data_IF_763604813768
#
_entry.id   IF_763604813768
#
_cell.length_a   1.000
_cell.length_b   1.000
_cell.length_c   1.000
_cell.angle_alpha   90.00
_cell.angle_beta   90.00
_cell.angle_gamma   90.00
#
_symmetry.space_group_name_H-M   'P 1'
#
loop_
_entity.id
_entity.type
_entity.pdbx_description
1 polymer ?
#
# COMPACT_ATOMS: atom_id res chain seq x y z
N UNK A 1 16.79 -16.36 23.88
CA UNK A 1 16.90 -15.66 22.42
C UNK A 1 17.69 -16.88 21.23
N UNK A 2 18.81 -17.23 22.41
CA UNK A 2 19.95 -18.29 20.95
C UNK A 2 18.58 -19.30 20.17
N UNK A 3 18.09 -20.33 21.40
CA UNK A 3 16.64 -21.33 20.27
C UNK A 3 15.68 -20.58 19.77
N UNK A 4 15.35 -19.31 19.74
CA UNK A 4 14.77 -18.66 19.10
C UNK A 4 15.39 -18.09 17.51
N UNK A 5 16.55 -17.83 17.64
CA UNK A 5 17.33 -17.38 16.68
C UNK A 5 17.59 -19.11 15.49
N UNK A 6 17.65 -19.94 16.67
CA UNK A 6 17.88 -21.32 15.31
C UNK A 6 16.52 -21.57 14.90
N UNK A 7 15.12 -21.55 15.31
CA UNK A 7 13.99 -21.96 14.94
C UNK A 7 13.77 -20.96 13.92
N UNK A 8 14.08 -19.73 13.93
CA UNK A 8 14.14 -18.62 12.85
C UNK A 8 15.03 -18.85 11.55
N UNK A 9 16.25 -19.59 11.81
CA UNK A 9 17.24 -20.01 10.55
C UNK A 9 16.54 -21.29 10.00
N UNK A 10 15.60 -22.27 11.33
CA UNK A 10 15.12 -23.47 10.62
C UNK A 10 13.75 -23.14 9.62
N UNK A 11 12.90 -22.47 9.83
CA UNK A 11 12.01 -21.84 9.60
C UNK A 11 12.35 -21.68 8.13
N UNK A 12 13.35 -20.80 7.56
CA UNK A 12 13.54 -20.23 6.43
C UNK A 12 14.81 -21.56 5.64
N UNK A 13 14.47 -22.69 6.49
CA UNK A 13 15.51 -23.90 5.15
C UNK A 13 14.29 -24.15 4.53
N UNK A 14 14.29 -24.89 3.59
CA UNK A 14 13.84 -25.83 2.58
C UNK A 14 13.26 -25.94 1.24
N UNK A 15 13.09 -26.18 0.29
CA UNK A 15 12.25 -25.84 -0.65
C UNK A 15 11.06 -25.21 -1.40
N UNK A 16 10.26 -25.23 -0.28
CA UNK A 16 8.70 -24.45 0.00
C UNK A 16 8.93 -23.56 -0.03
N UNK A 17 8.67 -22.75 -0.62
CA UNK A 17 8.26 -21.06 -0.68
C UNK A 17 6.99 -20.74 -0.05
N UNK A 18 6.29 -20.56 1.00
CA UNK A 18 5.26 -19.77 1.46
C UNK A 18 4.42 -18.53 1.24
N UNK A 19 3.22 -18.28 1.47
CA UNK A 19 2.26 -17.21 2.02
C UNK A 19 3.32 -16.36 3.21
N UNK A 20 3.88 -16.43 4.47
CA UNK A 20 4.63 -16.69 5.27
C UNK A 20 5.74 -16.27 4.82
N UNK A 21 6.85 -16.80 4.09
CA UNK A 21 8.05 -16.66 3.49
C UNK A 21 7.52 -15.00 2.86
N UNK A 22 7.33 -14.91 2.05
CA UNK A 22 6.70 -13.43 1.28
C UNK A 22 6.83 -12.54 1.99
N UNK A 23 5.41 -12.71 3.32
CA UNK A 23 5.02 -11.61 4.05
C UNK A 23 6.46 -11.24 5.01
N UNK A 24 6.78 -11.58 5.29
CA UNK A 24 8.13 -12.03 5.96
C UNK A 24 9.30 -11.09 5.59
N UNK A 25 9.60 -11.48 4.16
CA UNK A 25 10.20 -10.71 2.94
C UNK A 25 9.74 -9.02 2.87
N UNK A 26 8.38 -8.94 2.89
CA UNK A 26 7.92 -7.62 2.77
C UNK A 26 8.35 -7.24 4.22
N UNK A 27 7.96 -7.17 5.14
CA UNK A 27 8.34 -6.92 6.23
C UNK A 27 9.36 -6.76 6.60
N UNK A 28 10.42 -7.47 6.02
CA UNK A 28 11.66 -7.33 6.18
C UNK A 28 12.38 -6.08 5.64
N UNK A 29 11.80 -5.68 4.41
CA UNK A 29 12.41 -4.58 3.26
C UNK A 29 11.91 -3.58 4.23
N UNK A 30 10.67 -3.59 5.11
CA UNK A 30 10.33 -2.27 5.27
C UNK A 30 10.82 -1.67 6.91
N UNK A 31 11.08 -2.92 8.00
CA UNK A 31 11.81 -2.76 8.87
C UNK A 31 13.63 -2.67 8.54
N UNK A 32 14.16 -3.03 7.84
CA UNK A 32 15.75 -2.02 7.32
C UNK A 32 15.52 -0.79 6.46
N UNK A 33 14.63 -0.36 6.26
CA UNK A 33 14.89 0.77 5.74
C UNK A 33 14.94 1.84 6.74
N UNK A 34 15.98 2.57 6.68
CA UNK A 34 16.58 4.25 7.36
C UNK A 34 15.72 4.71 7.30
N UNK A 35 14.47 4.94 6.58
CA UNK A 35 13.03 6.11 6.05
C UNK A 35 12.33 5.48 5.18
N UNK A 36 11.52 6.06 4.95
CA UNK A 36 10.19 5.45 3.64
C UNK A 36 11.24 5.79 2.49
N UNK A 37 11.64 7.08 2.44
CA UNK A 37 12.42 6.65 0.99
C UNK A 37 13.77 5.54 0.37
N UNK A 38 13.87 5.38 1.93
CA UNK A 38 15.26 4.33 1.22
C UNK A 38 14.71 2.64 1.43
N UNK A 39 13.24 2.65 0.94
CA UNK A 39 12.55 1.24 0.97
C UNK A 39 12.70 1.19 -0.14
N UNK A 40 12.82 -0.42 -0.50
CA UNK A 40 13.31 -1.65 -1.69
C UNK A 40 12.36 -1.77 -2.16
N UNK A 41 11.40 -0.62 -2.82
CA UNK A 41 9.93 -1.06 -3.34
C UNK A 41 9.72 -1.94 -4.93
N UNK A 42 11.03 -1.95 -5.22
CA UNK A 42 11.44 -2.93 -6.20
C UNK A 42 11.57 -4.50 -5.80
N UNK A 43 12.20 -4.61 -4.76
CA UNK A 43 12.15 -5.91 -4.33
C UNK A 43 10.67 -6.35 -3.45
N UNK A 44 9.79 -5.06 -2.83
CA UNK A 44 8.58 -5.71 -2.42
C UNK A 44 7.54 -5.71 -3.38
N UNK A 45 7.85 -5.37 -4.70
CA UNK A 45 6.82 -5.24 -5.47
C UNK A 45 7.30 -7.28 -5.97
N UNK A 46 8.52 -7.46 -6.41
CA UNK A 46 8.47 -8.66 -6.34
C UNK A 46 8.29 -9.93 -5.76
N UNK A 47 8.17 -9.61 -4.59
CA UNK A 47 7.83 -10.75 -3.55
C UNK A 47 6.23 -10.56 -3.44
N UNK A 48 5.66 -9.54 -3.88
CA UNK A 48 3.67 -9.49 -4.07
C UNK A 48 3.61 -9.92 -5.18
N UNK A 49 4.36 -9.58 -6.85
CA UNK A 49 4.66 -10.39 -7.83
C UNK A 49 4.34 -11.97 -7.60
N UNK A 50 5.49 -12.86 -6.53
CA UNK A 50 4.90 -13.85 -6.63
C UNK A 50 3.95 -14.93 -5.12
N UNK A 51 3.79 -13.50 -4.32
CA UNK A 51 2.70 -13.36 -3.16
C UNK A 51 1.01 -13.80 -3.96
N UNK A 52 1.03 -13.09 -5.08
CA UNK A 52 -0.43 -13.09 -5.84
C UNK A 52 -0.37 -14.44 -6.31
N UNK A 53 0.67 -15.13 -7.15
CA UNK A 53 0.75 -16.61 -7.35
C UNK A 53 0.04 -17.30 -6.35
N UNK A 54 0.18 -17.12 -5.56
CA UNK A 54 0.17 -17.89 -3.88
C UNK A 54 -1.26 -17.76 -3.31
N UNK A 55 -1.97 -16.54 -3.44
CA UNK A 55 -3.15 -15.94 -2.55
C UNK A 55 -3.84 -15.40 -3.62
N UNK A 56 -5.14 -15.55 -3.32
CA UNK A 56 -6.28 -14.96 -3.98
C UNK A 56 -7.18 -13.83 -2.98
N UNK A 57 -6.02 -13.60 -2.86
CA UNK A 57 -6.26 -11.92 -1.51
C UNK A 57 -6.33 -10.63 -2.38
N UNK A 58 -8.06 -10.45 -2.30
CA UNK A 58 -8.26 -8.66 -2.66
C UNK A 58 -7.05 -7.64 -2.02
N UNK A 59 -6.77 -8.24 -0.78
CA UNK A 59 -5.56 -7.32 -0.11
C UNK A 59 -4.51 -7.31 -0.51
N UNK A 60 -3.75 -8.27 -1.06
CA UNK A 60 -2.89 -8.67 -1.49
C UNK A 60 -2.35 -7.68 -3.03
N UNK A 61 -3.44 -8.09 -3.73
CA UNK A 61 -3.60 -7.27 -4.75
C UNK A 61 -3.88 -5.72 -4.71
N UNK A 62 -4.56 -5.14 -3.75
CA UNK A 62 -4.25 -3.64 -3.37
C UNK A 62 -2.58 -3.43 -3.00
N UNK A 63 -1.96 -3.97 -2.12
CA UNK A 63 -0.66 -3.56 -1.49
C UNK A 63 0.19 -3.67 -2.78
N UNK A 64 0.11 -4.70 -3.80
CA UNK A 64 1.00 -5.10 -5.03
C UNK A 64 0.74 -3.61 -5.61
N UNK A 65 -0.31 -3.54 -5.90
CA UNK A 65 -0.73 -2.32 -6.82
C UNK A 65 0.39 -1.03 -6.58
N UNK A 66 -0.16 -0.90 -4.82
CA UNK A 66 0.64 0.31 -4.20
C UNK A 66 1.92 -0.12 -4.43
N UNK A 67 2.77 -1.05 -4.45
CA UNK A 67 4.28 -1.19 -4.78
C UNK A 67 4.90 -1.28 -6.21
N UNK A 68 3.67 -1.37 -7.04
CA UNK A 68 3.75 -0.88 -8.59
C UNK A 68 3.84 0.53 -8.64
N UNK A 69 2.83 1.14 -7.91
CA UNK A 69 3.07 2.94 -8.09
C UNK A 69 4.23 3.28 -7.17
N UNK A 70 5.08 2.57 -6.53
CA UNK A 70 5.81 3.20 -5.89
C UNK A 70 7.34 2.86 -6.62
N UNK A 71 7.20 1.83 -7.82
CA UNK A 71 8.23 1.46 -8.52
C UNK A 71 7.86 2.08 -10.21
N UNK A 72 6.86 2.55 -10.44
CA UNK A 72 6.48 2.81 -11.76
C UNK A 72 5.99 4.27 -11.85
N UNK A 73 5.70 4.58 -10.88
CA UNK A 73 5.04 6.35 -11.22
C UNK A 73 3.58 5.86 -10.44
N UNK A 74 2.92 6.98 -9.39
CA UNK A 74 1.27 7.07 -9.51
C UNK A 74 0.33 6.95 -10.56
N UNK A 75 0.55 6.90 -11.63
CA UNK A 75 -0.39 6.39 -12.91
C UNK A 75 -0.25 4.57 -12.88
N UNK A 76 0.43 4.44 -12.98
CA UNK A 76 0.94 2.61 -12.78
C UNK A 76 0.18 2.17 -11.77
N UNK A 77 0.25 2.87 -10.43
CA UNK A 77 -0.14 2.92 -9.64
C UNK A 77 -1.92 2.58 -9.16
N UNK A 78 -2.43 3.53 -10.05
CA UNK A 78 -4.10 4.32 -10.06
C UNK A 78 -4.56 2.99 -11.11
N UNK A 79 -3.80 2.70 -12.46
CA UNK A 79 -4.20 1.67 -13.24
C UNK A 79 -4.07 0.25 -12.65
N UNK A 80 -3.25 -0.13 -12.27
CA UNK A 80 -3.33 -1.18 -11.20
C UNK A 80 -4.39 -1.38 -10.15
N UNK A 81 -4.82 -0.42 -9.40
CA UNK A 81 -5.67 -0.10 -8.55
C UNK A 81 -7.20 -0.07 -9.08
N UNK A 82 -7.66 0.23 -10.33
CA UNK A 82 -8.75 0.27 -11.09
C UNK A 82 -9.27 -1.26 -11.09
N UNK A 83 -7.90 -2.50 -11.53
CA UNK A 83 -8.12 -3.91 -10.94
C UNK A 83 -8.53 -4.87 -10.02
N UNK A 84 -8.30 -3.83 -9.30
CA UNK A 84 -8.74 -4.13 -7.91
C UNK A 84 -10.20 -4.60 -7.00
N UNK A 85 -11.01 -5.74 -6.99
CA UNK A 85 -12.50 -5.84 -6.91
C UNK A 85 -12.58 -6.31 -5.04
N UNK A 86 -13.79 -5.85 -4.79
CA UNK A 86 -13.94 -6.60 -3.70
C UNK A 86 -13.62 -5.70 -2.31
N UNK A 87 -13.26 -4.20 -2.42
CA UNK A 87 -12.31 -3.60 -1.25
C UNK A 87 -13.04 -1.96 -1.40
N UNK A 88 -14.24 -2.25 -1.89
CA UNK A 88 -15.22 -0.86 -1.75
C UNK A 88 -15.11 -0.14 -0.16
N UNK A 89 -15.32 -0.75 0.42
CA UNK A 89 -15.70 -0.81 1.71
C UNK A 89 -14.18 -0.54 2.79
N UNK A 90 -13.28 -1.02 2.46
CA UNK A 90 -11.64 -0.58 2.82
C UNK A 90 -10.91 0.54 2.43
N UNK A 91 -10.72 1.47 3.63
CA UNK A 91 -10.49 2.55 3.75
C UNK A 91 -9.22 2.70 2.89
N UNK A 92 -8.11 1.74 3.24
CA UNK A 92 -6.97 1.41 2.37
C UNK A 92 -6.79 1.44 1.14
N UNK A 93 -7.97 1.23 0.55
CA UNK A 93 -8.13 1.54 -0.92
C UNK A 93 -7.87 2.57 -1.85
N UNK A 94 -8.99 3.31 -0.47
CA UNK A 94 -9.20 4.65 -1.17
C UNK A 94 -8.10 6.16 -0.82
N UNK A 95 -7.76 5.78 0.18
CA UNK A 95 -6.53 6.29 0.65
C UNK A 95 -5.06 6.01 -0.32
N UNK A 96 -5.11 4.74 -0.62
CA UNK A 96 -3.90 4.68 -1.87
C UNK A 96 -4.39 5.53 -3.05
N UNK A 97 -5.34 5.42 -3.46
CA UNK A 97 -5.73 6.12 -4.70
C UNK A 97 -5.90 7.47 -4.32
N UNK A 98 -6.60 8.39 -3.65
CA UNK A 98 -6.28 10.01 -2.92
C UNK A 98 -5.02 10.00 -2.99
N UNK A 99 -4.09 9.46 -2.18
CA UNK A 99 -2.30 9.81 -2.56
C UNK A 99 -1.83 9.48 -4.04
N UNK A 100 -2.12 9.01 -4.86
CA UNK A 100 -1.37 9.12 -5.85
C UNK A 100 -2.65 10.05 -6.94
N UNK A 101 -3.51 10.03 -6.78
CA UNK A 101 -4.06 10.98 -7.36
C UNK A 101 -3.59 12.52 -7.09
N UNK A 102 -3.16 12.56 -5.93
CA UNK A 102 -2.70 14.28 -5.53
C UNK A 102 -1.38 14.48 -5.89
N UNK A 103 -0.58 13.20 -5.98
CA UNK A 103 0.64 12.81 -6.27
C UNK A 103 0.98 13.53 -8.10
N UNK A 104 0.43 13.03 -8.89
CA UNK A 104 -0.33 13.70 -9.86
C UNK A 104 -0.63 14.91 -10.39
N UNK A 105 -0.95 15.35 -9.42
CA UNK A 105 -1.99 17.01 -8.64
C UNK A 105 -3.41 17.11 -9.42
N UNK A 106 -4.17 15.63 -9.95
CA UNK A 106 -5.36 15.61 -9.44
C UNK A 106 -5.75 15.70 -8.85
N UNK A 107 -5.98 17.26 -7.82
CA UNK A 107 -6.39 17.18 -6.57
C UNK A 107 -8.03 17.27 -6.56
N UNK A 108 -8.71 17.04 -7.21
CA UNK A 108 -10.32 17.02 -7.16
C UNK A 108 -10.55 15.80 -7.12
N UNK A 109 -9.84 14.59 -7.95
CA UNK A 109 -9.95 13.21 -8.17
C UNK A 109 -9.20 12.49 -6.76
N UNK A 110 -8.20 13.19 -6.32
CA UNK A 110 -7.45 13.18 -4.52
C UNK A 110 -8.45 13.42 -3.77
N UNK A 111 -9.23 14.67 -3.51
CA UNK A 111 -10.01 15.27 -2.27
C UNK A 111 -11.52 14.12 -2.61
N UNK A 112 -12.07 13.09 -3.73
CA UNK A 112 -13.15 12.60 -3.97
C UNK A 112 -12.79 11.06 -3.20
N UNK A 113 -11.73 10.94 -3.28
CA UNK A 113 -11.36 9.32 -2.91
C UNK A 113 -10.75 9.39 -1.15
N UNK A 114 -10.28 10.60 -0.92
CA UNK A 114 -10.04 11.01 0.54
C UNK A 114 -11.47 10.93 1.21
N UNK A 115 -12.54 11.95 0.89
CA UNK A 115 -14.02 11.61 1.01
C UNK A 115 -14.25 10.23 1.80
N UNK A 116 -14.07 9.34 0.87
CA UNK A 116 -14.49 7.69 0.82
C UNK A 116 -14.19 6.82 1.72
N UNK A 117 -12.17 7.39 1.91
CA UNK A 117 -11.91 7.00 2.67
C UNK A 117 -12.01 7.69 4.17
N UNK A 118 -12.21 8.83 4.40
CA UNK A 118 -13.36 9.61 5.64
C UNK A 118 -14.71 9.03 5.74
N UNK A 119 -15.36 8.46 5.23
CA UNK A 119 -16.43 8.05 5.61
C UNK A 119 -16.10 6.55 5.96
N UNK A 120 -15.08 5.91 5.93
CA UNK A 120 -14.71 4.77 6.07
C UNK A 120 -13.81 4.51 7.54
N UNK A 121 -13.40 5.62 7.65
CA UNK A 121 -12.37 5.73 8.76
C UNK A 121 -13.15 5.77 10.18
N UNK A 122 -12.94 4.91 11.51
CA UNK A 122 -13.59 4.74 12.56
C UNK A 122 -12.69 5.51 13.78
N UNK A 123 -11.40 5.68 13.34
CA UNK A 123 -10.42 5.85 14.88
C UNK A 123 -11.16 7.79 14.43
N UNK A 124 -10.95 8.60 15.70
CA UNK A 124 -10.80 10.20 15.21
C UNK A 124 -9.54 10.55 14.48
N UNK A 125 -8.45 9.96 14.88
CA UNK A 125 -7.05 10.23 14.09
C UNK A 125 -7.24 10.14 12.24
N UNK A 126 -7.76 9.07 11.94
CA UNK A 126 -7.92 8.62 10.85
C UNK A 126 -8.91 9.89 10.20
N UNK A 127 -9.82 10.27 10.71
CA UNK A 127 -11.26 11.25 10.60
C UNK A 127 -10.12 12.72 10.21
N UNK A 128 -9.44 12.94 11.07
CA UNK A 128 -8.93 13.93 11.16
C UNK A 128 -7.97 14.37 10.14
N UNK A 129 -6.98 12.92 9.90
CA UNK A 129 -6.03 12.80 9.10
C UNK A 129 -6.46 13.28 7.30
N UNK A 130 -7.49 12.37 7.06
CA UNK A 130 -8.34 12.47 5.95
C UNK A 130 -8.97 13.69 5.77
N UNK A 131 -9.43 14.29 6.58
CA UNK A 131 -10.18 15.61 6.77
C UNK A 131 -9.22 16.82 5.86
N UNK A 132 -7.89 16.69 7.01
CA UNK A 132 -6.93 17.95 6.29
C UNK A 132 -6.09 17.57 4.60
N UNK A 133 -6.20 16.64 4.28
CA UNK A 133 -5.60 15.68 3.43
C UNK A 133 -6.82 16.68 2.46
N UNK A 134 -7.87 16.57 2.63
CA UNK A 134 -9.22 17.38 1.74
C UNK A 134 -9.23 18.68 1.60
N UNK A 135 -8.51 19.50 2.83
CA UNK A 135 -8.70 20.51 2.48
C UNK A 135 -7.04 21.04 1.90
N UNK A 136 -6.23 20.13 2.17
CA UNK A 136 -4.67 20.55 1.52
C UNK A 136 -5.22 20.84 -0.24
N UNK A 137 -5.99 19.30 -0.69
CA UNK A 137 -6.46 19.51 -2.53
C UNK A 137 -7.40 20.29 -2.55
N UNK A 138 -8.55 21.00 -1.84
CA UNK A 138 -9.18 22.15 -2.19
C UNK A 138 -8.58 23.52 -2.17
N UNK A 139 -7.58 23.46 -1.49
CA UNK A 139 -6.98 25.11 -1.23
C UNK A 139 -5.60 24.85 -2.33
N UNK A 140 -5.31 23.83 -2.96
CA UNK A 140 -4.30 24.05 -4.27
C UNK A 140 -4.72 23.98 -5.33
N UNK A 141 -6.53 23.25 -5.75
CA UNK A 141 -7.12 23.84 -6.73
C UNK A 141 -7.16 25.14 -7.16
N UNK A 142 -6.81 25.81 -8.42
CA UNK A 142 -6.70 27.01 -8.71
C UNK A 142 -8.23 27.13 -8.70
N UNK A 143 -8.60 28.75 -8.43
CA UNK A 143 -10.21 29.48 -7.96
C UNK A 143 -10.10 28.78 -9.43
N UNK A 144 -11.38 29.19 -9.75
CA UNK A 144 -11.60 29.24 -11.01
C UNK A 144 -12.11 30.62 -11.22
#
# INVERSE_FOLDING_TARGET
>A
IQRGLQHLQLSARGDALTEYHLEAGIAACHSTAADHGSTDWARILALYDQLTRLSHSPVVALNRAIAMGRVHGAQSGLDALAAVQGLDAYLSLHAARGAFAAELGQTQAAAAHYRRALALAALPSERSFFERLITECETAAPTK
#
